data_IF_520704976909
#
_entry.id   IF_520704976909
#
_cell.length_a   1.000
_cell.length_b   1.000
_cell.length_c   1.000
_cell.angle_alpha   90.00
_cell.angle_beta   90.00
_cell.angle_gamma   90.00
#
_symmetry.space_group_name_H-M   'P 1'
#
loop_
_entity.id
_entity.type
_entity.pdbx_description
1 polymer ?
#
# COMPACT_ATOMS: atom_id res chain seq x y z
N UNK A 1 -13.46 -20.40 2.31
CA UNK A 1 -12.18 -20.40 1.33
C UNK A 1 -10.86 -20.58 2.58
N UNK A 2 -10.02 -21.74 2.13
CA UNK A 2 -8.78 -21.35 3.65
C UNK A 2 -7.81 -20.38 3.28
N UNK A 3 -7.83 -19.49 3.96
CA UNK A 3 -7.00 -18.00 3.65
C UNK A 3 -5.58 -18.15 4.78
N UNK A 4 -4.43 -18.18 4.09
CA UNK A 4 -3.32 -17.96 4.95
C UNK A 4 -2.71 -16.33 5.09
N UNK A 5 -3.19 -15.83 5.69
CA UNK A 5 -2.55 -14.17 5.66
C UNK A 5 -1.37 -13.91 6.44
N UNK A 6 -0.22 -13.62 5.39
CA UNK A 6 1.09 -13.88 6.32
C UNK A 6 1.47 -12.27 6.96
N UNK A 7 1.85 -12.00 7.89
CA UNK A 7 1.94 -10.80 8.35
C UNK A 7 1.28 -9.89 9.25
N UNK A 8 1.86 -10.10 10.47
CA UNK A 8 1.01 -9.81 11.68
C UNK A 8 1.07 -8.49 12.26
N UNK A 9 1.48 -7.42 11.39
CA UNK A 9 1.54 -6.02 11.46
C UNK A 9 -0.09 -5.50 11.70
N UNK A 10 -0.39 -4.20 11.88
CA UNK A 10 -1.58 -3.61 12.22
C UNK A 10 -2.27 -4.08 10.75
N UNK A 11 -2.03 -4.07 9.35
CA UNK A 11 -3.00 -4.17 8.67
C UNK A 11 -3.18 -5.74 8.40
N UNK A 12 -1.89 -6.42 8.77
CA UNK A 12 -2.33 -8.07 8.02
C UNK A 12 -3.26 -8.79 9.15
N UNK A 13 -2.88 -8.53 10.74
CA UNK A 13 -4.31 -8.60 11.43
C UNK A 13 -5.33 -8.00 11.59
N UNK A 14 -5.87 -7.16 10.99
CA UNK A 14 -7.14 -6.82 10.67
C UNK A 14 -7.65 -7.48 9.59
N UNK A 15 -6.85 -7.21 8.69
CA UNK A 15 -7.40 -8.67 7.00
C UNK A 15 -7.57 -9.90 8.24
N UNK A 16 -6.79 -10.79 8.94
CA UNK A 16 -6.93 -11.75 9.39
C UNK A 16 -8.27 -11.62 10.09
N UNK A 17 -8.37 -10.98 11.15
CA UNK A 17 -9.91 -11.06 11.53
C UNK A 17 -10.91 -10.38 11.04
N UNK A 18 -10.71 -9.61 9.50
CA UNK A 18 -12.12 -9.25 8.80
C UNK A 18 -12.36 -10.24 8.19
N UNK A 19 -11.60 -11.30 7.57
CA UNK A 19 -11.88 -12.46 6.66
C UNK A 19 -12.47 -13.77 7.73
N UNK A 20 -11.75 -13.82 8.88
CA UNK A 20 -12.61 -14.99 9.59
C UNK A 20 -13.78 -14.27 9.87
N UNK A 21 -13.86 -13.36 10.37
CA UNK A 21 -15.80 -12.34 10.71
C UNK A 21 -16.71 -12.77 9.04
N UNK A 22 -16.16 -12.77 8.36
CA UNK A 22 -17.08 -12.88 6.80
C UNK A 22 -17.14 -14.51 6.83
N UNK A 23 -16.64 -15.74 7.62
CA UNK A 23 -17.05 -16.92 7.43
C UNK A 23 -15.85 -17.63 6.73
N UNK A 24 -14.58 -16.92 6.48
CA UNK A 24 -13.36 -17.93 6.06
C UNK A 24 -12.66 -18.45 6.83
N UNK A 25 -11.86 -19.73 6.36
CA UNK A 25 -11.38 -20.50 7.37
C UNK A 25 -9.68 -19.56 7.31
N UNK A 26 -9.64 -19.24 8.30
CA UNK A 26 -7.63 -18.41 8.72
C UNK A 26 -7.01 -18.68 9.33
N UNK A 27 -5.81 -18.69 8.55
CA UNK A 27 -4.47 -18.68 9.36
C UNK A 27 -3.74 -17.72 9.40
N UNK A 28 -3.38 -16.60 10.45
CA UNK A 28 -2.69 -15.36 10.73
C UNK A 28 -0.88 -16.13 10.61
N UNK A 29 -0.23 -16.14 9.69
CA UNK A 29 1.61 -16.08 10.02
C UNK A 29 2.69 -15.39 10.27
N UNK A 30 2.90 -14.98 11.34
CA UNK A 30 4.27 -14.28 11.96
C UNK A 30 5.51 -15.15 11.70
N UNK A 31 6.73 -14.18 11.59
CA UNK A 31 7.89 -14.65 12.08
C UNK A 31 8.06 -15.21 14.04
N UNK A 32 8.65 -15.96 14.55
CA UNK A 32 8.56 -16.33 15.86
C UNK A 32 9.14 -15.48 16.35
N UNK A 33 10.51 -14.39 16.04
CA UNK A 33 10.94 -13.01 16.35
C UNK A 33 9.86 -11.97 16.51
N UNK A 34 8.92 -12.09 15.77
CA UNK A 34 7.95 -10.37 15.64
C UNK A 34 7.64 -10.42 17.02
N UNK A 35 7.68 -9.41 17.69
CA UNK A 35 7.12 -9.16 18.88
C UNK A 35 5.38 -8.95 18.58
N UNK A 36 4.78 -8.13 17.61
CA UNK A 36 3.49 -8.34 17.18
C UNK A 36 3.04 -9.60 16.98
N UNK A 37 3.45 -10.68 16.81
CA UNK A 37 3.30 -12.33 16.86
C UNK A 37 3.49 -12.81 18.02
N UNK A 38 4.48 -12.47 19.02
CA UNK A 38 4.08 -12.83 20.52
C UNK A 38 3.13 -12.50 21.32
N UNK A 39 2.87 -10.79 21.01
CA UNK A 39 2.12 -10.27 21.37
C UNK A 39 0.38 -10.93 21.44
N UNK A 40 0.10 -11.32 20.15
CA UNK A 40 -0.95 -12.02 19.24
C UNK A 40 -0.94 -13.34 20.06
N UNK A 41 -0.19 -14.40 20.55
CA UNK A 41 -0.61 -15.53 20.54
C UNK A 41 -0.69 -15.19 22.35
N UNK A 42 -0.25 -14.42 23.29
CA UNK A 42 -0.45 -14.33 24.10
C UNK A 42 -1.99 -13.38 24.69
N UNK A 43 -2.01 -12.76 24.15
CA UNK A 43 -2.99 -11.68 24.26
C UNK A 43 -4.52 -11.63 23.00
N UNK A 44 -4.37 -12.65 22.60
CA UNK A 44 -5.11 -12.33 21.03
C UNK A 44 -5.49 -10.94 20.50
N UNK A 45 -4.82 -9.94 20.97
CA UNK A 45 -5.37 -8.67 20.31
C UNK A 45 -4.21 -7.93 20.21
N UNK A 46 -3.85 -6.81 18.91
CA UNK A 46 -3.06 -6.06 18.97
C UNK A 46 -3.49 -4.62 19.45
N UNK A 47 -4.74 -4.23 19.98
CA UNK A 47 -5.23 -2.93 20.79
C UNK A 47 -6.30 -2.91 19.77
N UNK A 48 -6.19 -3.38 18.45
CA UNK A 48 -7.33 -2.31 17.28
C UNK A 48 -8.63 -3.66 17.13
N UNK A 49 -7.91 -5.01 17.36
CA UNK A 49 -9.06 -5.86 17.29
C UNK A 49 -8.60 -7.04 17.88
N UNK A 50 -9.71 -7.70 18.62
CA UNK A 50 -9.79 -9.36 19.14
C UNK A 50 -9.90 -10.33 18.17
N UNK A 51 -9.33 -11.42 17.96
CA UNK A 51 -8.92 -12.38 17.70
C UNK A 51 -9.46 -13.41 18.15
N UNK A 52 -10.68 -13.99 17.41
CA UNK A 52 -11.51 -15.33 17.56
C UNK A 52 -10.80 -16.45 17.30
N UNK A 53 -11.03 -17.33 18.26
CA UNK A 53 -10.65 -18.55 18.15
C UNK A 53 -10.59 -19.24 17.31
N UNK A 54 -11.56 -19.35 16.83
CA UNK A 54 -11.32 -19.84 14.87
C UNK A 54 -10.43 -19.42 14.16
N UNK A 55 -9.58 -18.09 14.44
CA UNK A 55 -8.54 -17.48 13.85
C UNK A 55 -7.10 -18.56 14.00
N UNK A 56 -7.04 -18.90 13.13
CA UNK A 56 -5.54 -19.85 13.83
C UNK A 56 -4.12 -19.16 13.92
N UNK A 57 -3.31 -19.14 14.92
CA UNK A 57 -1.76 -17.98 15.03
C UNK A 57 -0.86 -19.02 14.95
N UNK A 58 0.37 -18.63 13.73
CA UNK A 58 0.85 -19.81 13.36
C UNK A 58 2.56 -19.35 13.01
N UNK A 59 3.57 -19.82 13.52
CA UNK A 59 5.02 -19.29 13.33
C UNK A 59 5.37 -20.22 12.05
N UNK A 60 4.62 -21.00 11.39
CA UNK A 60 4.81 -22.22 10.60
C UNK A 60 4.69 -21.67 9.37
N UNK A 61 5.26 -21.70 8.26
CA UNK A 61 4.73 -21.17 6.44
C UNK A 61 4.30 -22.25 6.26
N UNK A 62 4.46 -23.83 6.44
CA UNK A 62 3.68 -24.51 6.00
C UNK A 62 2.00 -24.48 6.01
N UNK A 63 1.85 -23.49 6.84
CA UNK A 63 0.11 -23.31 6.73
C UNK A 63 -0.38 -22.64 4.86
N UNK A 64 0.54 -22.02 4.22
CA UNK A 64 0.00 -21.40 2.98
C UNK A 64 0.04 -23.08 2.03
N UNK A 65 0.56 -24.41 2.47
CA UNK A 65 0.33 -25.64 1.16
C UNK A 65 -1.37 -25.66 1.49
N UNK A 66 -2.25 -25.66 2.76
CA UNK A 66 -3.39 -25.92 2.54
C UNK A 66 -4.39 -25.02 1.93
N UNK A 67 -3.98 -23.75 2.27
CA UNK A 67 -4.72 -22.73 2.01
C UNK A 67 -5.02 -22.24 0.08
N UNK A 68 -6.19 -22.00 -0.19
CA UNK A 68 -6.64 -21.23 -1.44
C UNK A 68 -5.79 -20.22 -1.87
N UNK A 69 -6.08 -19.28 -1.08
CA UNK A 69 -5.56 -17.76 -0.93
C UNK A 69 -4.96 -17.41 -0.01
N UNK A 70 -3.45 -17.04 -0.65
CA UNK A 70 -2.20 -16.48 0.72
C UNK A 70 -2.25 -15.16 0.51
N UNK A 71 -2.58 -14.15 1.31
CA UNK A 71 -3.04 -12.92 1.70
C UNK A 71 -1.34 -12.67 2.13
N UNK A 72 -0.44 -11.48 1.55
CA UNK A 72 0.51 -10.83 2.14
C UNK A 72 0.91 -9.15 2.48
N UNK A 73 0.83 -9.14 3.62
CA UNK A 73 0.63 -7.97 4.10
C UNK A 73 1.95 -7.53 4.92
N UNK A 74 2.84 -7.85 4.59
CA UNK A 74 4.75 -7.53 4.81
C UNK A 74 4.89 -5.95 4.29
N UNK A 75 6.47 -5.07 4.61
CA UNK A 75 6.88 -4.54 4.25
C UNK A 75 7.50 -4.32 2.53
N UNK A 76 6.84 -3.72 1.71
CA UNK A 76 7.20 -3.89 -0.22
C UNK A 76 7.95 -4.83 -0.50
N UNK A 77 9.38 -4.20 0.43
CA UNK A 77 10.79 -4.42 0.11
C UNK A 77 11.14 -5.80 1.03
N UNK A 78 10.36 -6.21 1.27
CA UNK A 78 10.88 -7.52 2.01
C UNK A 78 9.95 -8.62 1.02
N UNK A 79 8.98 -8.39 0.04
CA UNK A 79 8.33 -9.32 -0.51
C UNK A 79 9.33 -10.02 -1.47
N UNK A 80 10.17 -9.65 -2.06
CA UNK A 80 11.02 -10.88 -2.98
C UNK A 80 11.65 -11.92 -1.68
N UNK A 81 12.08 -11.40 -0.91
CA UNK A 81 12.98 -12.46 0.17
C UNK A 81 11.73 -13.41 0.63
N UNK A 82 10.38 -13.07 1.07
CA UNK A 82 9.41 -13.55 1.18
C UNK A 82 9.11 -14.60 0.27
N UNK A 83 8.88 -14.30 -0.91
CA UNK A 83 8.48 -15.36 -2.00
C UNK A 83 9.33 -16.13 -2.18
N UNK A 84 10.69 -16.31 -2.34
CA UNK A 84 12.03 -17.31 -2.20
C UNK A 84 11.70 -17.99 -0.74
N UNK A 85 11.27 -17.89 0.44
CA UNK A 85 11.45 -18.36 1.23
C UNK A 85 10.11 -19.24 1.46
N UNK A 86 8.87 -19.13 0.15
CA UNK A 86 7.99 -19.70 -0.11
C UNK A 86 8.21 -20.74 -1.52
N UNK A 87 9.07 -20.40 -2.28
CA UNK A 87 9.26 -21.36 -3.46
C UNK A 87 9.87 -23.03 -2.82
N UNK A 88 10.21 -23.41 -1.75
CA UNK A 88 10.36 -24.87 -1.54
C UNK A 88 8.71 -25.40 -1.12
N UNK A 89 8.11 -24.83 -0.79
CA UNK A 89 6.33 -25.47 -0.61
C UNK A 89 5.58 -25.85 -2.13
N UNK A 90 6.69 -25.06 -3.25
CA UNK A 90 5.95 -25.68 -4.97
C UNK A 90 4.49 -25.16 -4.65
N UNK A 91 4.06 -24.28 -4.30
CA UNK A 91 2.60 -23.68 -4.77
C UNK A 91 2.16 -23.61 -5.96
N UNK A 92 1.18 -24.02 -6.63
CA UNK A 92 0.52 -24.39 -7.71
C UNK A 92 -0.81 -23.98 -7.44
N UNK A 93 -1.44 -23.07 -8.33
CA UNK A 93 -2.66 -23.07 -8.32
C UNK A 93 -3.70 -22.24 -7.02
N UNK A 94 -2.77 -21.35 -6.50
CA UNK A 94 -2.73 -20.51 -5.37
C UNK A 94 -3.32 -18.89 -5.95
N UNK A 95 -4.08 -18.00 -5.03
CA UNK A 95 -4.17 -16.52 -5.27
C UNK A 95 -3.56 -16.00 -4.42
N UNK A 96 -2.45 -15.02 -5.15
CA UNK A 96 -1.46 -14.37 -3.68
C UNK A 96 -2.45 -13.06 -4.26
N UNK A 97 -2.39 -12.31 -2.69
CA UNK A 97 -3.08 -10.97 -2.62
C UNK A 97 -2.28 -10.10 -2.17
N UNK A 98 -1.80 -9.26 -2.42
CA UNK A 98 -1.17 -8.58 -1.98
C UNK A 98 -1.49 -6.88 -1.67
N UNK A 99 -1.55 -7.15 -0.10
CA UNK A 99 -2.21 -6.22 0.69
C UNK A 99 -1.03 -4.62 0.85
N UNK A 100 0.11 -5.02 0.42
CA UNK A 100 0.91 -3.63 0.83
C UNK A 100 1.01 -2.75 -0.89
N UNK A 101 1.42 -1.33 -0.42
CA UNK A 101 1.51 -0.05 -1.22
C UNK A 101 2.89 0.36 -1.56
N UNK A 102 3.60 -0.09 -2.30
CA UNK A 102 4.82 0.17 -2.97
C UNK A 102 5.63 -0.76 -4.36
N UNK A 103 6.51 -0.04 -4.59
CA UNK A 103 7.82 -0.56 -5.70
C UNK A 103 8.88 -0.90 -5.05
N UNK A 104 9.55 -1.80 -5.77
CA UNK A 104 10.83 -2.68 -5.37
C UNK A 104 12.10 -1.57 -5.78
N UNK A 105 12.72 -0.73 -4.75
CA UNK A 105 13.71 -0.03 -5.08
C UNK A 105 14.32 -0.16 -5.69
N UNK A 106 14.95 -1.22 -5.60
CA UNK A 106 16.15 -2.10 -6.41
C UNK A 106 16.29 -2.40 -8.04
N UNK A 107 14.73 -2.74 -8.70
CA UNK A 107 14.66 -3.22 -9.80
C UNK A 107 13.87 -2.56 -10.46
N UNK A 108 12.82 -1.61 -9.59
CA UNK A 108 11.51 -0.55 -9.93
C UNK A 108 10.65 -1.49 -10.35
N UNK A 109 10.35 -2.79 -9.78
CA UNK A 109 9.37 -3.67 -10.17
C UNK A 109 8.33 -3.26 -9.80
N UNK A 110 6.78 -3.71 -10.28
CA UNK A 110 5.45 -3.19 -8.91
C UNK A 110 5.57 -4.86 -8.38
N UNK A 111 4.60 -4.49 -7.29
CA UNK A 111 5.00 -5.44 -6.30
C UNK A 111 4.15 -6.81 -6.85
N UNK A 112 2.92 -6.61 -8.04
CA UNK A 112 2.45 -7.76 -8.44
C UNK A 112 3.78 -8.71 -9.24
N UNK A 113 4.71 -7.71 -10.29
CA UNK A 113 5.60 -8.41 -10.86
C UNK A 113 6.43 -8.94 -9.88
N UNK A 114 7.27 -8.41 -9.24
CA UNK A 114 7.90 -9.03 -7.68
C UNK A 114 7.25 -10.61 -7.75
N UNK A 115 5.77 -10.20 -7.24
CA UNK A 115 5.55 -11.81 -6.40
C UNK A 115 5.07 -12.95 -8.06
N UNK A 116 5.04 -12.23 -9.33
CA UNK A 116 4.55 -13.14 -10.51
C UNK A 116 6.26 -13.89 -10.69
N UNK A 117 6.61 -12.84 -10.31
CA UNK A 117 8.76 -13.51 -10.99
C UNK A 117 8.75 -14.28 -9.74
N UNK A 118 8.84 -14.48 -9.07
CA UNK A 118 9.43 -15.77 -8.10
C UNK A 118 8.25 -16.92 -7.50
N UNK A 119 6.98 -16.82 -8.52
CA UNK A 119 5.79 -17.81 -7.96
C UNK A 119 5.79 -18.62 -9.54
N UNK A 120 5.57 -19.87 -9.33
CA UNK A 120 4.57 -20.79 -10.07
C UNK A 120 3.51 -20.26 -11.25
N UNK A 121 3.85 -20.16 -12.60
CA UNK A 121 3.02 -19.18 -13.50
C UNK A 121 0.97 -19.87 -13.26
N UNK A 122 0.88 -20.73 -12.73
CA UNK A 122 -0.16 -21.88 -12.30
C UNK A 122 -0.72 -20.79 -11.21
N UNK A 123 -0.17 -19.95 -10.45
CA UNK A 123 -0.70 -19.14 -9.37
C UNK A 123 -1.31 -17.73 -9.87
N UNK A 124 -2.54 -17.06 -9.38
CA UNK A 124 -2.80 -15.84 -10.07
C UNK A 124 -2.10 -14.73 -8.96
N UNK A 125 -1.99 -13.70 -9.41
CA UNK A 125 -1.90 -12.57 -8.46
C UNK A 125 -2.19 -11.22 -8.36
N UNK A 126 -3.31 -10.77 -7.55
CA UNK A 126 -3.96 -9.89 -7.01
C UNK A 126 -3.61 -8.62 -6.15
N UNK A 127 -3.70 -7.57 -6.23
CA UNK A 127 -3.56 -6.39 -5.37
C UNK A 127 -5.34 -6.05 -4.56
N UNK A 128 -5.34 -5.91 -3.09
CA UNK A 128 -5.98 -5.22 -2.77
C UNK A 128 -5.61 -4.25 -1.98
N UNK A 129 -6.01 -2.77 -2.68
CA UNK A 129 -5.89 -2.00 -2.49
C UNK A 129 -7.05 -0.98 -2.46
N UNK A 130 -6.81 0.89 -1.51
CA UNK A 130 -7.76 1.25 -1.30
C UNK A 130 -7.65 2.27 0.00
N UNK A 131 -8.63 3.12 0.06
CA UNK A 131 -8.76 4.11 1.19
C UNK A 131 -8.63 3.15 2.19
N UNK A 132 -8.84 3.54 3.63
CA UNK A 132 -9.26 3.17 5.19
C UNK A 132 -8.00 2.93 5.93
N UNK A 133 -8.45 2.82 7.23
CA UNK A 133 -7.79 3.14 8.49
C UNK A 133 -8.61 1.59 9.44
N UNK A 134 -7.38 0.86 9.92
CA UNK A 134 -8.34 -0.29 10.90
C UNK A 134 -8.70 0.18 11.86
N UNK A 135 -8.13 1.53 12.49
CA UNK A 135 -9.46 1.86 13.64
C UNK A 135 -10.54 2.13 13.00
N UNK A 136 -10.99 2.83 11.80
CA UNK A 136 -11.98 3.02 11.38
C UNK A 136 -12.66 1.66 11.38
N UNK A 137 -12.15 1.00 10.27
CA UNK A 137 -13.14 -0.88 10.26
C UNK A 137 -13.24 -1.53 11.56
N UNK A 138 -12.54 -1.22 12.78
CA UNK A 138 -12.35 -1.72 13.22
C UNK A 138 -13.86 -1.20 14.78
N UNK A 139 -14.13 -0.14 14.22
CA UNK A 139 -15.36 0.82 14.74
C UNK A 139 -16.53 0.55 14.23
N UNK A 140 -16.56 -0.10 12.87
CA UNK A 140 -17.63 -0.68 12.27
C UNK A 140 -18.02 0.41 10.69
N UNK A 141 -16.93 1.19 10.82
CA UNK A 141 -17.24 2.51 9.79
C UNK A 141 -16.57 2.03 7.98
N UNK A 142 -17.64 1.45 7.42
CA UNK A 142 -17.63 1.22 5.99
C UNK A 142 -16.71 1.90 4.94
N UNK A 143 -15.45 1.10 4.01
CA UNK A 143 -15.40 1.76 3.02
C UNK A 143 -15.52 0.64 2.31
N UNK A 144 -14.54 1.66 1.11
CA UNK A 144 -14.76 1.12 -0.72
C UNK A 144 -13.52 0.61 -0.72
N UNK A 145 -13.10 -0.26 -1.52
CA UNK A 145 -11.61 -0.98 -1.64
C UNK A 145 -11.46 -1.33 -3.18
N UNK A 146 -10.40 -1.54 -3.40
CA UNK A 146 -10.60 -2.32 -5.42
C UNK A 146 -9.47 -3.46 -5.28
N UNK A 147 -9.87 -4.85 -5.55
CA UNK A 147 -9.28 -6.00 -5.81
C UNK A 147 -8.93 -5.76 -7.93
N UNK A 148 -7.57 -6.13 -7.58
CA UNK A 148 -7.23 -6.00 -8.88
C UNK A 148 -6.24 -6.94 -9.48
N UNK A 149 -6.45 -7.55 -10.58
CA UNK A 149 -5.55 -8.80 -11.27
C UNK A 149 -5.68 -9.16 -12.56
N UNK A 150 -4.54 -9.33 -13.16
CA UNK A 150 -4.82 -9.51 -14.69
C UNK A 150 -5.45 -10.92 -14.92
N UNK A 151 -5.91 -12.04 -13.86
CA UNK A 151 -6.50 -12.88 -13.90
C UNK A 151 -8.04 -12.43 -13.36
N UNK A 152 -9.03 -12.46 -14.58
CA UNK A 152 -10.55 -12.38 -14.17
C UNK A 152 -11.57 -13.32 -13.48
N UNK A 153 -10.34 -14.15 -13.44
CA UNK A 153 -11.43 -15.45 -12.54
C UNK A 153 -10.94 -15.18 -11.16
N UNK A 154 -10.50 -14.57 -10.80
CA UNK A 154 -9.48 -14.90 -9.32
C UNK A 154 -9.51 -13.58 -8.95
N UNK A 155 -9.94 -12.42 -9.86
CA UNK A 155 -10.54 -11.04 -9.31
C UNK A 155 -11.89 -11.57 -8.80
N UNK A 156 -12.78 -11.82 -9.90
CA UNK A 156 -13.77 -12.18 -9.54
C UNK A 156 -14.32 -13.07 -8.23
N UNK A 157 -13.49 -14.19 -8.05
CA UNK A 157 -13.35 -14.89 -6.97
C UNK A 157 -13.22 -14.15 -5.27
N UNK A 158 -12.45 -13.10 -5.38
CA UNK A 158 -11.99 -12.37 -4.33
C UNK A 158 -12.95 -11.30 -4.05
N UNK A 159 -13.39 -11.02 -5.13
CA UNK A 159 -14.12 -9.42 -5.10
C UNK A 159 -15.54 -10.01 -4.40
N UNK A 160 -16.15 -11.23 -5.15
CA UNK A 160 -17.72 -11.50 -4.33
C UNK A 160 -16.95 -12.73 -3.05
N UNK A 161 -16.02 -13.13 -2.69
CA UNK A 161 -16.08 -13.92 -1.71
C UNK A 161 -15.28 -13.03 -0.66
N UNK A 162 -14.79 -11.79 -0.68
CA UNK A 162 -14.27 -10.87 0.23
C UNK A 162 -15.09 -9.52 0.99
N UNK A 163 -15.91 -9.31 0.00
CA UNK A 163 -17.21 -8.28 0.10
C UNK A 163 -18.18 -8.59 1.17
N UNK A 164 -18.14 -7.77 2.20
CA UNK A 164 -19.31 -7.36 3.37
C UNK A 164 -20.04 -6.15 3.19
N UNK A 165 -20.72 -6.12 4.23
CA UNK A 165 -21.13 -4.14 4.62
C UNK A 165 -19.92 -3.35 5.24
N UNK A 166 -18.70 -4.31 5.37
CA UNK A 166 -17.95 -3.57 5.81
C UNK A 166 -16.79 -2.80 4.48
N UNK A 167 -16.46 -3.30 3.92
CA UNK A 167 -15.48 -3.37 2.93
C UNK A 167 -16.93 -4.26 1.71
N UNK A 168 -16.64 -2.27 0.87
CA UNK A 168 -17.54 -2.85 -0.32
C UNK A 168 -15.72 -2.89 -1.75
N UNK A 169 -15.69 -4.06 -2.32
CA UNK A 169 -15.08 -4.28 -3.32
C UNK A 169 -15.33 -3.58 -4.56
N UNK A 170 -14.61 -3.27 -5.63
CA UNK A 170 -14.82 -2.72 -6.63
C UNK A 170 -13.51 -3.67 -7.60
N UNK A 171 -14.51 -3.75 -8.72
CA UNK A 171 -13.33 -4.34 -9.91
C UNK A 171 -12.27 -3.82 -10.24
N UNK A 172 -10.72 -3.57 -10.24
CA UNK A 172 -9.76 -3.49 -10.82
C UNK A 172 -9.94 -3.24 -11.98
N UNK A 173 -9.29 -2.57 -12.96
CA UNK A 173 -9.35 -3.17 -14.84
C UNK A 173 -8.04 -2.09 -14.98
N UNK A 174 -7.19 -1.84 -14.27
CA UNK A 174 -6.10 -0.94 -14.57
C UNK A 174 -4.87 -1.67 -13.04
N UNK A 175 -4.15 -2.80 -13.05
CA UNK A 175 -3.17 -3.42 -12.32
C UNK A 175 -2.24 -2.30 -11.93
N UNK A 176 -1.73 -1.70 -13.53
CA UNK A 176 -0.46 -0.64 -13.44
C UNK A 176 -0.99 0.57 -12.66
N UNK A 177 -2.03 1.11 -13.15
CA UNK A 177 -2.81 2.51 -12.26
C UNK A 177 -3.22 2.06 -11.09
N UNK A 178 -3.51 1.31 -10.35
CA UNK A 178 -3.69 0.81 -8.70
C UNK A 178 -2.77 0.74 -8.22
N UNK A 179 -1.74 -0.11 -8.51
CA UNK A 179 -0.42 -0.33 -8.03
C UNK A 179 0.35 0.98 -7.71
N UNK A 180 0.71 1.61 -8.56
CA UNK A 180 1.60 2.82 -8.91
C UNK A 180 0.42 3.87 -8.05
N UNK A 181 -0.81 4.27 -8.57
CA UNK A 181 -1.83 5.10 -7.88
C UNK A 181 -1.54 4.95 -6.11
N UNK A 182 -1.47 3.71 -5.73
CA UNK A 182 -1.13 3.43 -3.81
C UNK A 182 -0.38 3.72 -3.29
N UNK A 183 0.74 3.23 -4.33
CA UNK A 183 2.50 3.29 -4.08
C UNK A 183 2.37 5.10 -3.62
N UNK A 184 2.10 6.14 -5.31
CA UNK A 184 2.32 7.03 -4.73
C UNK A 184 2.13 8.29 -4.18
N UNK A 185 0.37 7.60 -3.50
CA UNK A 185 -0.36 8.59 -2.10
C UNK A 185 0.48 8.27 -1.02
N UNK A 186 1.51 7.26 -0.99
CA UNK A 186 2.52 7.91 0.40
C UNK A 186 3.44 8.67 0.32
N UNK A 187 3.38 8.86 -0.75
CA UNK A 187 4.75 10.39 -1.15
C UNK A 187 4.27 11.88 -1.33
N UNK A 188 3.19 11.79 -1.55
CA UNK A 188 1.86 13.02 -2.13
C UNK A 188 1.83 12.87 -0.14
N UNK A 189 1.41 11.92 0.76
CA UNK A 189 1.15 12.10 2.25
C UNK A 189 2.31 13.26 2.87
N UNK A 190 3.61 12.60 2.86
CA UNK A 190 4.84 12.68 2.47
C UNK A 190 4.53 14.75 2.48
N UNK A 191 4.66 14.94 1.44
CA UNK A 191 4.39 16.04 1.12
C UNK A 191 3.63 17.08 1.52
N UNK A 192 2.30 16.77 1.80
CA UNK A 192 1.24 17.38 2.87
C UNK A 192 1.44 16.88 4.13
N UNK A 193 2.53 16.48 4.86
CA UNK A 193 3.00 16.83 6.07
C UNK A 193 4.08 17.71 6.21
N UNK A 194 5.02 17.81 5.14
CA UNK A 194 5.90 18.82 4.99
C UNK A 194 5.25 20.47 4.86
N UNK A 195 4.31 20.33 4.33
CA UNK A 195 3.02 21.70 4.30
C UNK A 195 2.86 22.08 5.55
N UNK A 196 2.20 20.23 6.39
CA UNK A 196 1.25 20.78 7.47
C UNK A 196 2.96 21.70 8.35
N UNK A 197 3.96 20.56 8.69
CA UNK A 197 5.57 21.13 9.35
C UNK A 197 5.51 22.71 8.78
N UNK A 198 5.49 23.51 7.87
CA UNK A 198 5.62 24.47 7.29
C UNK A 198 4.80 25.42 7.26
N UNK A 199 3.86 25.03 8.16
CA UNK A 199 2.42 26.11 8.37
C UNK A 199 1.61 26.52 7.09
N UNK A 200 1.47 25.77 6.09
CA UNK A 200 1.18 25.64 4.72
C UNK A 200 0.25 24.59 4.25
N UNK A 201 -0.80 24.44 5.07
CA UNK A 201 -1.70 23.59 5.28
C UNK A 201 -2.60 23.91 3.86
N UNK A 202 -2.86 25.19 3.59
CA UNK A 202 -3.71 25.76 2.92
C UNK A 202 -3.62 25.14 1.43
N UNK A 203 -2.29 24.99 1.20
CA UNK A 203 -1.94 24.32 -0.36
C UNK A 203 -2.05 22.95 -0.93
N UNK A 204 -2.59 22.26 0.41
CA UNK A 204 -2.85 20.42 0.15
C UNK A 204 -3.83 20.76 -0.50
N UNK A 205 -5.10 21.74 -1.11
CA UNK A 205 -6.05 21.25 -2.28
C UNK A 205 -5.17 21.57 -3.08
N UNK A 206 -4.02 22.43 -3.87
CA UNK A 206 -3.21 22.46 -4.92
C UNK A 206 -2.28 21.09 -4.98
N UNK A 207 -1.99 20.81 -3.96
CA UNK A 207 -0.78 19.26 -4.04
C UNK A 207 -1.67 17.95 -4.65
N UNK A 208 -3.31 18.27 -3.69
CA UNK A 208 -4.17 17.11 -4.47
C UNK A 208 -4.20 16.76 -5.76
N UNK A 209 -4.75 18.32 -6.28
CA UNK A 209 -4.45 18.41 -7.66
C UNK A 209 -3.57 18.22 -8.48
N UNK A 210 -2.56 19.16 -8.08
CA UNK A 210 -1.71 18.60 -9.18
C UNK A 210 -0.34 17.59 -8.99
N UNK A 211 -0.77 16.48 -7.37
CA UNK A 211 0.08 15.85 -7.37
C UNK A 211 -1.22 14.12 -8.10
N UNK A 212 -2.21 14.13 -7.98
CA UNK A 212 -3.25 13.17 -9.01
C UNK A 212 -2.74 13.73 -10.19
N UNK A 213 -2.49 14.66 -11.15
CA UNK A 213 -2.44 14.73 -12.45
C UNK A 213 -0.82 14.04 -12.96
N UNK A 214 0.47 14.66 -11.83
CA UNK A 214 1.76 13.93 -11.39
C UNK A 214 1.96 12.72 -11.93
N UNK A 215 1.28 12.02 -11.11
CA UNK A 215 0.80 10.71 -11.03
C UNK A 215 0.00 9.91 -12.11
N UNK A 216 -1.19 10.66 -12.51
CA UNK A 216 -1.68 10.23 -13.78
C UNK A 216 -0.77 10.19 -14.98
N UNK A 217 0.45 10.72 -15.46
CA UNK A 217 1.10 10.84 -16.45
C UNK A 217 1.91 9.89 -16.12
N UNK A 218 2.43 9.58 -15.06
CA UNK A 218 3.60 8.52 -14.61
C UNK A 218 2.87 7.25 -15.09
N UNK A 219 1.36 7.23 -15.09
CA UNK A 219 0.48 5.71 -15.30
C UNK A 219 0.24 5.67 -16.59
N UNK A 220 -0.04 6.13 -17.52
CA UNK A 220 -0.17 6.70 -18.74
C UNK A 220 0.96 6.34 -19.31
N UNK A 221 1.93 7.16 -19.10
CA UNK A 221 3.47 6.82 -19.80
C UNK A 221 4.02 5.40 -19.24
N UNK A 222 3.45 4.56 -18.28
CA UNK A 222 3.48 3.15 -18.20
C UNK A 222 2.85 1.98 -18.56
N UNK A 223 1.86 2.64 -19.26
CA UNK A 223 0.71 2.06 -19.82
C UNK A 223 -0.36 1.81 -19.67
N UNK A 224 -0.41 1.92 -18.33
CA UNK A 224 -1.64 2.31 -17.88
C UNK A 224 -2.83 3.06 -18.21
N UNK A 225 -3.72 3.30 -17.43
CA UNK A 225 -4.89 4.26 -17.60
C UNK A 225 -4.68 5.48 -16.24
N UNK A 226 -4.37 6.80 -16.83
CA UNK A 226 -4.37 7.99 -16.45
C UNK A 226 -6.04 8.08 -15.22
N UNK A 227 -6.75 7.72 -15.69
CA UNK A 227 -7.81 7.90 -14.93
C UNK A 227 -7.68 6.81 -13.49
N UNK A 228 -7.49 6.03 -13.68
CA UNK A 228 -6.78 5.21 -12.52
C UNK A 228 -5.86 6.07 -10.88
N UNK A 229 -5.73 7.43 -11.57
CA UNK A 229 -4.93 8.28 -10.30
C UNK A 229 -6.30 8.87 -9.95
N UNK A 230 -7.43 9.23 -10.40
CA UNK A 230 -8.42 9.95 -10.00
C UNK A 230 -9.32 8.68 -8.59
N UNK A 231 -8.81 7.38 -9.00
CA UNK A 231 -9.94 6.14 -8.27
C UNK A 231 -9.32 5.99 -7.28
N UNK A 232 -10.16 5.18 -6.32
CA UNK A 232 -9.45 4.73 -4.69
C UNK A 232 -8.48 4.21 -4.35
N UNK A 233 -7.26 4.22 -5.51
CA UNK A 233 -6.46 4.20 -5.28
C UNK A 233 -5.03 5.35 -4.82
N UNK A 234 -5.24 6.04 -5.56
CA UNK A 234 -4.78 7.37 -5.09
C UNK A 234 -5.72 8.61 -4.67
N UNK A 235 -6.28 9.68 -5.41
CA UNK A 235 -6.90 10.44 -4.87
C UNK A 235 -7.77 9.83 -3.90
N UNK A 236 -8.85 8.83 -4.31
CA UNK A 236 -9.78 8.41 -3.10
C UNK A 236 -9.11 8.06 -1.71
N UNK A 237 -7.62 7.57 -1.50
CA UNK A 237 -7.14 7.10 -0.17
C UNK A 237 -6.15 8.77 0.18
N UNK A 238 -6.65 10.06 -0.10
CA UNK A 238 -5.77 11.34 0.15
C UNK A 238 -6.53 11.20 1.48
N UNK A 239 -8.05 11.33 1.46
CA UNK A 239 -8.20 11.79 3.25
C UNK A 239 -7.58 11.24 4.07
N UNK A 240 -7.68 9.84 3.99
CA UNK A 240 -6.68 8.97 4.64
C UNK A 240 -5.73 9.39 5.03
N UNK A 241 -4.57 10.19 4.07
CA UNK A 241 -3.30 9.88 3.97
C UNK A 241 -3.37 11.21 4.37
N UNK A 242 -3.86 12.78 3.56
CA UNK A 242 -2.95 14.03 3.50
C UNK A 242 -3.56 14.62 4.93
N UNK A 243 -4.97 14.50 5.22
CA UNK A 243 -5.46 14.71 6.09
C UNK A 243 -5.56 14.27 7.50
N UNK A 244 -5.82 12.76 8.00
CA UNK A 244 -5.57 11.73 8.76
C UNK A 244 -4.54 12.02 9.69
N UNK A 245 -4.89 12.43 10.54
CA UNK A 245 -3.87 12.29 12.01
C UNK A 245 -3.47 10.52 12.42
N UNK A 246 -3.73 9.69 11.80
CA UNK A 246 -3.15 8.04 11.63
C UNK A 246 -2.37 7.94 10.69
N UNK A 247 -2.22 9.05 9.45
CA UNK A 247 -1.11 8.55 8.45
C UNK A 247 0.32 8.73 8.94
N UNK A 248 1.12 7.63 9.12
CA UNK A 248 2.44 7.35 9.10
C UNK A 248 3.34 8.88 7.90
N UNK A 249 3.07 8.26 6.97
CA UNK A 249 3.67 8.91 5.75
C UNK A 249 3.37 10.94 6.05
N UNK A 250 2.42 11.20 6.56
CA UNK A 250 1.83 12.77 7.05
C UNK A 250 2.32 12.81 8.31
N UNK A 251 2.40 12.19 8.99
CA UNK A 251 3.38 12.34 10.51
C UNK A 251 5.21 12.55 10.49
N UNK A 252 5.24 11.79 9.41
CA UNK A 252 6.75 11.85 9.33
C UNK A 252 7.13 12.50 8.35
N UNK A 253 6.26 13.24 7.20
CA UNK A 253 7.04 14.91 6.63
C UNK A 253 6.53 15.89 7.16
N UNK A 254 5.70 16.01 8.44
CA UNK A 254 5.65 16.97 9.11
C UNK A 254 6.69 17.20 10.40
N UNK A 255 6.94 16.07 11.25
CA UNK A 255 8.13 15.71 12.21
C UNK A 255 9.49 16.09 11.34
N UNK A 256 9.76 15.68 10.15
CA UNK A 256 11.20 15.70 8.96
C UNK A 256 11.02 16.82 9.53
N UNK A 257 10.19 17.88 8.81
CA UNK A 257 10.84 19.18 8.13
C UNK A 257 10.60 20.43 9.95
N UNK A 258 10.31 19.93 11.04
CA UNK A 258 10.36 20.15 12.28
C UNK A 258 11.42 20.02 13.04
N UNK A 259 12.23 18.90 12.50
CA UNK A 259 13.48 18.35 13.14
C UNK A 259 13.13 17.82 14.17
N UNK A 260 11.97 16.83 14.47
CA UNK A 260 11.59 16.18 15.19
C UNK A 260 11.65 14.67 14.93
N UNK A 261 11.96 13.97 16.18
CA UNK A 261 12.20 12.49 15.74
C UNK A 261 11.06 11.25 15.36
N UNK A 262 11.11 10.55 14.45
CA UNK A 262 10.04 9.48 13.72
C UNK A 262 10.49 7.86 13.72
N UNK A 263 10.26 7.53 14.38
CA UNK A 263 10.41 5.83 14.72
C UNK A 263 9.70 4.77 13.42
N UNK A 264 8.14 5.35 13.73
CA UNK A 264 7.52 4.61 12.79
C UNK A 264 7.82 4.05 11.34
N UNK A 265 7.73 3.33 10.64
CA UNK A 265 7.81 2.86 8.93
C UNK A 265 6.53 4.08 8.16
N UNK A 266 7.47 5.02 7.79
CA UNK A 266 7.07 5.99 6.41
C UNK A 266 6.72 5.38 5.00
N UNK A 267 6.25 4.26 4.43
CA UNK A 267 6.56 3.87 3.09
C UNK A 267 6.82 4.69 1.95
N UNK A 268 6.40 6.14 1.86
CA UNK A 268 6.63 6.92 1.20
C UNK A 268 8.23 7.59 0.76
N UNK A 269 8.83 6.97 1.90
CA UNK A 269 10.47 7.40 2.05
C UNK A 269 11.06 6.61 1.04
N UNK A 270 10.54 5.27 1.00
CA UNK A 270 11.39 4.71 0.55
C UNK A 270 10.82 4.44 -1.32
N UNK A 271 9.46 4.66 -1.24
CA UNK A 271 8.68 4.70 -2.42
C UNK A 271 8.84 6.17 -3.66
N UNK A 272 9.41 7.37 -3.05
CA UNK A 272 9.71 8.62 -3.87
C UNK A 272 11.13 8.11 -4.78
N UNK A 273 11.76 7.67 -4.07
CA UNK A 273 13.35 7.36 -4.64
C UNK A 273 12.54 6.12 -6.11
N UNK A 274 12.29 5.21 -5.80
CA UNK A 274 11.51 4.03 -6.78
C UNK A 274 11.06 4.89 -7.48
N UNK A 275 9.96 5.49 -7.31
CA UNK A 275 9.21 6.78 -8.10
C UNK A 275 9.86 7.43 -9.14
N UNK A 276 10.86 7.93 -8.80
CA UNK A 276 11.81 9.03 -9.49
C UNK A 276 12.61 7.79 -10.69
N UNK A 277 12.90 6.57 -9.99
CA UNK A 277 13.73 6.05 -10.83
C UNK A 277 12.83 5.41 -12.00
N UNK A 278 12.13 4.87 -11.33
CA UNK A 278 10.13 3.85 -12.73
C UNK A 278 10.24 5.30 -13.88
N UNK A 279 10.09 6.54 -13.12
CA UNK A 279 9.51 8.02 -14.25
C UNK A 279 10.70 7.63 -15.13
N UNK A 280 12.01 8.35 -14.60
CA UNK A 280 13.44 8.19 -15.52
C UNK A 280 12.83 7.09 -16.50
N UNK A 281 13.31 5.95 -16.50
CA UNK A 281 12.74 4.89 -17.77
C UNK A 281 11.60 5.50 -18.76
N UNK A 282 10.98 6.38 -18.18
CA UNK A 282 9.72 6.59 -19.14
C UNK A 282 9.34 7.73 -19.51
N UNK A 283 10.37 8.96 -18.99
CA UNK A 283 10.49 9.71 -19.37
C UNK A 283 9.64 11.24 -18.76
N UNK A 284 8.56 10.41 -17.69
CA UNK A 284 8.07 11.09 -17.08
C UNK A 284 8.31 12.39 -16.08
N UNK A 285 8.00 13.45 -16.29
CA UNK A 285 8.14 14.52 -15.36
C UNK A 285 7.74 14.32 -14.15
N UNK A 286 8.31 14.13 -12.88
CA UNK A 286 7.20 14.28 -11.63
C UNK A 286 8.03 15.21 -10.40
N UNK A 287 7.90 16.46 -10.54
CA UNK A 287 8.18 17.53 -9.89
C UNK A 287 7.67 17.32 -8.33
N UNK A 288 6.53 16.87 -7.92
CA UNK A 288 6.07 16.75 -6.50
C UNK A 288 7.21 15.79 -5.80
N UNK A 289 7.13 14.46 -6.32
CA UNK A 289 8.21 13.51 -5.99
C UNK A 289 9.55 14.38 -5.64
N UNK A 290 10.05 14.77 -6.65
CA UNK A 290 11.43 15.54 -6.80
C UNK A 290 11.90 16.13 -5.69
N UNK A 291 10.84 16.97 -5.63
CA UNK A 291 11.04 17.75 -4.87
C UNK A 291 10.71 17.09 -2.89
N UNK A 292 9.70 16.61 -2.79
CA UNK A 292 9.91 15.74 -1.22
C UNK A 292 11.45 14.45 -1.84
N UNK A 293 12.03 14.00 -2.73
CA UNK A 293 13.25 13.23 -2.16
C UNK A 293 14.01 14.24 -2.16
N UNK A 294 14.19 15.22 -3.14
CA UNK A 294 15.63 16.31 -2.58
C UNK A 294 15.90 16.82 -0.87
N UNK A 295 14.60 17.34 -0.36
CA UNK A 295 13.92 17.26 0.82
C UNK A 295 14.69 15.89 1.68
N UNK A 296 14.02 14.88 1.36
CA UNK A 296 14.44 13.60 2.43
C UNK A 296 16.17 13.01 2.08
N UNK A 297 16.15 13.42 1.16
CA UNK A 297 17.79 12.85 0.69
C UNK A 297 18.98 13.71 0.70
N UNK A 298 18.81 14.86 0.05
CA UNK A 298 19.55 15.43 -0.07
C UNK A 298 19.94 16.52 0.95
N UNK A 299 18.80 16.60 2.03
CA UNK A 299 18.84 17.52 2.63
C UNK A 299 18.94 19.19 2.20
N UNK A 300 17.60 19.76 0.71
CA UNK A 300 17.54 20.71 0.79
C UNK A 300 16.15 21.14 1.46
N UNK A 301 16.47 22.43 1.60
CA UNK A 301 15.04 23.45 2.33
C UNK A 301 13.94 23.12 1.78
N UNK A 302 12.95 22.65 2.39
CA UNK A 302 11.45 22.39 2.19
C UNK A 302 11.01 23.39 1.99
N UNK A 303 11.17 24.94 2.05
CA UNK A 303 10.63 25.73 1.67
C UNK A 303 10.78 26.38 0.48
N UNK A 304 12.45 25.99 -0.06
CA UNK A 304 12.85 26.48 -0.92
C UNK A 304 12.67 25.51 -2.03
N UNK A 305 12.23 24.37 -1.76
CA UNK A 305 11.06 22.89 -2.78
C UNK A 305 9.58 23.27 -3.58
N UNK A 306 9.20 24.11 -1.98
CA UNK A 306 7.86 24.14 -2.37
C UNK A 306 7.69 25.52 -2.76
N UNK A 307 8.76 26.48 -2.76
CA UNK A 307 8.76 27.62 -3.57
C UNK A 307 9.23 27.55 -5.01
N UNK A 308 10.21 26.82 -5.52
CA UNK A 308 10.37 26.13 -6.60
C UNK A 308 9.04 25.13 -7.48
N UNK A 309 8.05 24.96 -6.99
CA UNK A 309 7.50 24.04 -7.78
C UNK A 309 6.18 25.84 -8.48
N UNK A 310 6.13 26.48 -7.64
CA UNK A 310 5.25 28.23 -7.88
C UNK A 310 6.41 28.69 -8.90
N UNK A 311 7.48 28.44 -9.08
CA UNK A 311 8.00 29.17 -9.88
C UNK A 311 8.23 28.16 -11.18
N UNK A 312 7.80 27.49 -11.18
CA UNK A 312 8.15 26.02 -13.23
C UNK A 312 7.48 27.57 -13.98
N UNK A 313 7.85 27.08 -14.96
CA UNK A 313 6.76 27.03 -15.97
C UNK A 313 5.66 27.33 -16.58
N UNK A 314 4.64 28.24 -16.61
CA UNK A 314 3.07 28.45 -16.83
C UNK A 314 2.74 27.14 -17.72
N UNK A 315 1.98 26.25 -17.26
CA UNK A 315 1.08 25.46 -18.22
C UNK A 315 -0.56 25.38 -18.34
N UNK A 316 -0.47 24.75 -19.20
CA UNK A 316 -2.33 24.51 -19.09
C UNK A 316 -2.04 23.48 -18.00
N UNK A 317 -3.13 23.71 -17.38
CA UNK A 317 -4.16 22.79 -16.60
C UNK A 317 -4.44 21.54 -16.63
N UNK A 318 -4.91 21.01 -18.08
CA UNK A 318 -4.86 19.45 -18.57
C UNK A 318 -4.08 19.49 -20.01
#
# INVERSE_FOLDING_TARGET
>A
MKITVIGCGRWGTFIAWYLDKIGHSVSLYGRKSSAHMQKLIETRTNGLVELPETLHLTNSLDAVKDSDVIVISVNSQGLRGLMRELQPFELKNKIFVLCMKGVEIETGMRISQVCAAECDSSNAVAVWVGPGHVQEFAAGVPNCMVIDSDSEDAKKTLVESFGSDLIRFYYGQDLIGNEIGAAAKNVVGIAAGMLDGLGLSTLKGALMARGTREIARLIDALGGNELSAYGLCHLGDYEATLFSPYSHNRMFGEKFVKNEPYTDLAEGYYAVDALLRLGKTVSADLPICRAVYNVLYKGENAHDEVNALFTRSIKNEF
#
